data_IF_163360715460
#
_entry.id   IF_163360715460
#
_cell.length_a   1.000
_cell.length_b   1.000
_cell.length_c   1.000
_cell.angle_alpha   90.00
_cell.angle_beta   90.00
_cell.angle_gamma   90.00
#
_symmetry.space_group_name_H-M   'P 1'
#
loop_
_entity.id
_entity.type
_entity.pdbx_description
1 polymer ?
#
# COMPACT_ATOMS: atom_id res chain seq x y z
N UNK A 1 -7.15 19.36 -28.64
CA UNK A 1 -6.94 17.89 -29.66
C UNK A 1 -5.82 18.59 -29.99
N UNK A 2 -4.52 17.73 -28.61
CA UNK A 2 -3.44 17.69 -28.81
C UNK A 2 -3.26 16.50 -29.77
N UNK A 3 -2.30 16.78 -31.08
CA UNK A 3 -1.76 15.86 -31.95
C UNK A 3 -0.02 15.33 -31.62
N UNK A 4 0.08 14.66 -31.27
CA UNK A 4 1.40 14.47 -30.38
C UNK A 4 1.90 13.24 -30.83
N UNK A 5 1.77 13.19 -31.98
CA UNK A 5 2.92 12.43 -33.03
C UNK A 5 3.66 13.41 -33.76
N UNK A 6 5.09 13.44 -34.14
CA UNK A 6 5.72 14.34 -34.84
C UNK A 6 6.16 14.22 -36.18
N UNK A 7 5.52 12.83 -36.72
CA UNK A 7 5.77 12.22 -38.03
C UNK A 7 3.98 12.66 -38.56
N UNK A 8 3.18 12.85 -37.65
CA UNK A 8 1.88 13.32 -38.47
C UNK A 8 2.32 14.94 -38.43
N UNK A 9 2.65 15.62 -37.38
CA UNK A 9 2.40 17.07 -37.24
C UNK A 9 3.49 17.33 -38.25
N UNK A 10 4.61 16.62 -38.92
CA UNK A 10 5.92 16.97 -39.86
C UNK A 10 5.05 16.92 -41.41
N UNK A 11 3.94 15.85 -41.69
CA UNK A 11 3.56 15.75 -42.78
C UNK A 11 1.97 16.39 -42.80
N UNK A 12 1.47 17.42 -41.88
CA UNK A 12 0.31 18.49 -41.69
C UNK A 12 1.27 19.78 -41.72
N UNK A 13 2.42 20.10 -41.50
CA UNK A 13 2.93 21.07 -41.62
C UNK A 13 3.88 21.15 -43.18
N UNK A 14 3.87 19.88 -43.57
CA UNK A 14 4.47 19.59 -44.99
C UNK A 14 3.13 20.31 -45.84
N UNK A 15 2.28 20.02 -45.79
CA UNK A 15 0.82 19.75 -46.25
C UNK A 15 0.49 21.69 -46.49
N UNK A 16 0.65 22.13 -45.00
CA UNK A 16 0.61 23.78 -44.61
C UNK A 16 1.66 24.49 -45.82
N UNK A 17 2.33 24.26 -45.35
CA UNK A 17 3.62 24.93 -46.26
C UNK A 17 3.44 24.81 -47.79
N UNK A 18 3.10 23.68 -47.88
CA UNK A 18 3.02 23.58 -49.74
C UNK A 18 1.73 24.42 -49.74
N UNK A 19 0.63 24.82 -48.79
CA UNK A 19 -0.79 25.31 -49.07
C UNK A 19 -0.02 26.88 -48.88
N UNK A 20 1.03 27.16 -48.08
CA UNK A 20 0.70 28.67 -47.84
C UNK A 20 1.38 29.24 -49.17
N UNK A 21 2.39 28.56 -49.72
CA UNK A 21 3.55 28.85 -50.85
C UNK A 21 2.53 29.04 -52.20
N UNK A 22 1.11 28.47 -52.25
CA UNK A 22 0.54 28.42 -53.29
C UNK A 22 -0.99 29.47 -53.43
N UNK A 23 -1.37 29.69 -51.77
CA UNK A 23 -2.37 30.57 -51.70
C UNK A 23 -2.26 32.29 -53.12
N UNK A 24 -0.57 32.28 -53.08
CA UNK A 24 -0.79 33.83 -53.53
C UNK A 24 -0.78 33.35 -55.32
N UNK A 25 -1.43 32.71 -55.53
CA UNK A 25 -1.47 33.06 -57.08
C UNK A 25 -2.87 32.33 -58.07
N UNK A 26 -3.64 32.14 -57.15
CA UNK A 26 -5.32 32.18 -57.90
C UNK A 26 -6.17 31.32 -56.86
N UNK A 27 -7.38 32.00 -57.04
CA UNK A 27 -8.77 31.56 -56.56
C UNK A 27 -9.59 30.66 -56.85
N UNK A 28 -9.29 30.34 -58.22
CA UNK A 28 -10.21 29.50 -59.06
C UNK A 28 -9.59 28.09 -58.64
N UNK A 29 -8.27 28.37 -58.19
CA UNK A 29 -7.34 26.57 -57.85
C UNK A 29 -8.00 26.62 -55.98
N UNK A 30 -8.18 27.51 -55.53
CA UNK A 30 -8.72 27.40 -54.01
C UNK A 30 -10.03 26.46 -53.75
N UNK A 31 -10.97 26.37 -54.73
CA UNK A 31 -12.27 25.72 -54.62
C UNK A 31 -11.64 23.91 -54.98
N UNK A 32 -11.24 23.92 -56.25
CA UNK A 32 -10.69 22.82 -56.43
C UNK A 32 -9.50 21.69 -55.32
N UNK A 33 -9.16 22.56 -54.44
CA UNK A 33 -8.45 22.29 -53.18
C UNK A 33 -9.39 22.32 -52.28
N UNK A 34 -10.51 23.17 -52.03
CA UNK A 34 -11.31 22.55 -50.81
C UNK A 34 -12.21 21.28 -50.97
N UNK A 35 -12.78 20.84 -52.45
CA UNK A 35 -13.01 19.98 -52.85
C UNK A 35 -12.38 18.72 -52.96
N UNK A 36 -10.98 18.70 -53.00
CA UNK A 36 -9.99 17.84 -53.10
C UNK A 36 -9.87 17.58 -51.69
N UNK A 37 -9.25 18.19 -50.80
CA UNK A 37 -9.22 18.14 -49.42
C UNK A 37 -10.37 17.57 -49.06
N UNK A 38 -11.73 18.12 -48.93
CA UNK A 38 -12.96 17.04 -48.05
C UNK A 38 -13.35 15.76 -48.73
N UNK A 39 -12.57 15.87 -50.15
CA UNK A 39 -12.96 14.21 -51.14
C UNK A 39 -11.68 13.57 -49.90
N UNK A 40 -10.85 13.94 -49.91
CA UNK A 40 -9.71 12.92 -48.96
C UNK A 40 -10.04 12.91 -47.82
N UNK A 41 -10.51 13.80 -47.31
CA UNK A 41 -10.17 14.11 -45.66
C UNK A 41 -11.99 14.73 -44.86
N UNK A 42 -12.85 13.73 -45.82
CA UNK A 42 -14.34 13.39 -45.25
C UNK A 42 -14.27 12.42 -43.74
N UNK A 43 -15.01 13.66 -42.93
CA UNK A 43 -15.15 13.05 -41.28
C UNK A 43 -15.15 11.40 -41.42
N UNK A 44 -15.59 10.75 -41.95
CA UNK A 44 -16.28 9.11 -42.23
C UNK A 44 -14.43 8.50 -42.34
N UNK A 45 -13.75 9.16 -43.42
CA UNK A 45 -11.79 8.63 -43.73
C UNK A 45 -11.75 9.17 -42.82
N UNK A 46 -11.83 10.28 -42.03
CA UNK A 46 -10.64 10.73 -41.13
C UNK A 46 -11.06 9.71 -39.42
N UNK A 47 -12.39 9.25 -39.23
CA UNK A 47 -13.02 8.29 -38.00
C UNK A 47 -12.84 7.44 -38.86
N UNK A 48 -12.71 6.78 -39.76
CA UNK A 48 -12.13 5.51 -40.20
C UNK A 48 -10.51 5.31 -39.90
N UNK A 49 -9.81 6.22 -40.44
CA UNK A 49 -8.18 6.08 -40.25
C UNK A 49 -8.19 6.20 -38.41
N UNK A 50 -8.72 7.24 -37.61
CA UNK A 50 -8.91 7.37 -36.30
C UNK A 50 -9.52 6.01 -35.80
N UNK A 51 -10.41 5.30 -36.29
CA UNK A 51 -10.74 4.28 -35.91
C UNK A 51 -9.83 2.94 -35.94
N UNK A 52 -9.21 3.21 -36.95
CA UNK A 52 -7.61 2.21 -37.15
C UNK A 52 -6.76 2.39 -36.31
N UNK A 53 -6.36 3.52 -36.12
CA UNK A 53 -5.18 3.68 -35.83
C UNK A 53 -5.68 4.16 -33.85
N UNK A 54 -6.50 3.82 -33.76
CA UNK A 54 -6.42 3.38 -32.31
C UNK A 54 -5.65 2.10 -32.28
N UNK A 55 -4.53 2.80 -31.46
CA UNK A 55 -3.66 1.56 -31.08
C UNK A 55 -4.50 0.69 -30.25
N UNK A 56 -4.98 -0.83 -30.53
CA UNK A 56 -5.11 -1.67 -29.95
C UNK A 56 -4.70 -1.57 -28.71
N UNK A 57 -5.44 -1.48 -27.35
CA UNK A 57 -4.61 -1.69 -26.33
C UNK A 57 -4.64 -2.87 -26.43
N UNK A 58 -3.32 -3.26 -25.98
CA UNK A 58 -3.27 -5.12 -25.77
C UNK A 58 -3.92 -5.25 -24.43
N UNK A 59 -4.65 -6.29 -24.44
CA UNK A 59 -5.59 -6.87 -23.39
C UNK A 59 -4.32 -7.62 -22.82
N UNK A 60 -5.00 -8.08 -21.31
CA UNK A 60 -3.83 -9.21 -20.24
C UNK A 60 -2.90 -10.06 -21.17
N UNK A 61 -4.09 -10.71 -21.39
CA UNK A 61 -3.71 -11.96 -22.07
C UNK A 61 -2.89 -11.88 -23.17
N UNK A 62 -2.60 -11.01 -23.96
CA UNK A 62 -1.99 -10.64 -25.07
C UNK A 62 -0.54 -9.82 -25.07
N UNK A 63 -0.57 -9.09 -23.47
CA UNK A 63 0.45 -8.19 -22.75
C UNK A 63 1.15 -9.55 -22.17
N UNK A 64 0.62 -11.03 -21.88
CA UNK A 64 1.22 -12.14 -20.73
C UNK A 64 2.34 -12.45 -21.80
N UNK A 65 1.41 -12.73 -23.02
CA UNK A 65 2.12 -13.68 -24.03
C UNK A 65 3.10 -12.88 -24.90
N UNK A 66 3.22 -11.57 -24.90
CA UNK A 66 3.92 -11.01 -25.71
C UNK A 66 5.20 -10.82 -24.67
N UNK A 67 4.90 -10.74 -23.27
CA UNK A 67 5.91 -10.69 -22.59
C UNK A 67 7.23 -12.03 -22.19
N UNK A 68 6.60 -13.19 -21.83
CA UNK A 68 6.60 -14.47 -22.58
C UNK A 68 7.77 -14.41 -23.55
N UNK A 69 7.45 -13.97 -24.55
CA UNK A 69 8.12 -14.30 -26.10
C UNK A 69 9.33 -13.00 -25.77
N UNK A 70 9.13 -11.75 -24.96
CA UNK A 70 10.75 -11.18 -25.50
C UNK A 70 11.58 -11.47 -24.18
N UNK A 71 10.83 -12.28 -23.49
CA UNK A 71 11.85 -12.82 -22.40
C UNK A 71 12.40 -14.18 -23.14
N UNK A 72 11.82 -14.78 -23.66
CA UNK A 72 12.25 -16.14 -23.50
C UNK A 72 12.01 -16.46 -25.38
N UNK A 73 12.84 -17.67 -26.13
CA UNK A 73 12.38 -17.76 -27.41
C UNK A 73 11.30 -18.45 -27.88
N UNK A 74 10.56 -18.25 -28.68
CA UNK A 74 9.43 -19.34 -29.03
C UNK A 74 9.99 -20.50 -29.57
N UNK A 75 9.51 -21.84 -28.76
CA UNK A 75 9.30 -23.07 -28.98
C UNK A 75 8.43 -23.20 -29.81
N UNK A 76 7.27 -23.96 -28.96
CA UNK A 76 6.00 -24.10 -29.90
C UNK A 76 5.03 -23.67 -28.75
N UNK A 77 3.76 -23.54 -29.21
CA UNK A 77 2.42 -22.88 -28.62
C UNK A 77 2.13 -23.78 -27.35
N UNK A 78 2.86 -25.01 -27.04
CA UNK A 78 2.09 -25.82 -25.50
C UNK A 78 2.81 -25.10 -24.67
N UNK A 79 4.32 -25.26 -25.32
CA UNK A 79 5.45 -24.26 -24.14
C UNK A 79 5.07 -22.96 -23.86
N UNK A 80 4.54 -22.45 -24.65
CA UNK A 80 4.16 -20.78 -24.40
C UNK A 80 3.28 -20.83 -23.65
N UNK A 81 1.63 -21.95 -23.47
CA UNK A 81 0.97 -21.87 -23.25
C UNK A 81 1.35 -22.29 -21.25
N UNK A 82 1.57 -23.25 -21.22
CA UNK A 82 2.51 -23.55 -20.15
C UNK A 82 3.33 -22.46 -19.31
N UNK A 83 4.10 -21.55 -19.92
CA UNK A 83 5.00 -20.62 -19.23
C UNK A 83 4.44 -19.39 -19.03
N UNK A 84 3.43 -19.01 -20.08
CA UNK A 84 2.61 -17.94 -19.74
C UNK A 84 1.38 -17.80 -18.43
N UNK A 85 1.21 -19.34 -18.69
CA UNK A 85 -0.27 -19.33 -17.50
C UNK A 85 -1.33 -19.42 -18.18
N UNK A 86 -1.39 -19.49 -19.80
CA UNK A 86 -2.74 -19.47 -20.22
C UNK A 86 -3.19 -20.86 -21.51
N UNK A 87 -4.09 -21.19 -21.50
CA UNK A 87 -4.69 -22.03 -22.11
C UNK A 87 -4.01 -22.13 -24.04
N UNK A 88 -3.65 -23.14 -24.64
CA UNK A 88 -3.67 -23.40 -26.00
C UNK A 88 -4.40 -22.65 -26.92
N UNK A 89 -5.78 -22.65 -26.52
CA UNK A 89 -6.76 -21.64 -27.32
C UNK A 89 -6.75 -20.07 -27.09
N UNK A 90 -6.53 -19.69 -25.65
CA UNK A 90 -6.12 -18.45 -25.57
C UNK A 90 -4.85 -17.67 -26.53
N UNK A 91 -3.57 -18.50 -26.42
CA UNK A 91 -2.22 -18.70 -26.91
C UNK A 91 -2.76 -18.16 -28.64
N UNK A 92 -3.50 -19.65 -29.17
CA UNK A 92 -3.59 -19.22 -30.25
C UNK A 92 -3.99 -18.09 -30.57
N UNK A 93 -5.20 -17.51 -29.87
CA UNK A 93 -5.75 -16.14 -30.51
C UNK A 93 -5.18 -15.24 -30.73
N UNK A 94 -4.26 -15.15 -29.25
CA UNK A 94 -3.30 -13.52 -28.64
C UNK A 94 -2.34 -14.18 -29.94
N UNK A 95 -1.65 -14.89 -30.16
CA UNK A 95 -0.63 -14.81 -31.47
C UNK A 95 -1.07 -13.80 -32.85
N UNK A 96 -2.37 -14.79 -33.05
CA UNK A 96 -2.72 -14.43 -34.23
C UNK A 96 -3.36 -12.69 -33.77
N UNK A 97 -3.72 -11.88 -32.95
CA UNK A 97 -3.67 -10.77 -32.93
C UNK A 97 -2.63 -9.84 -32.71
N UNK A 98 -1.77 -10.74 -31.78
CA UNK A 98 -0.42 -9.48 -31.95
C UNK A 98 0.77 -9.75 -33.46
N UNK A 99 0.43 -10.84 -34.17
CA UNK A 99 0.92 -10.31 -35.43
C UNK A 99 0.31 -9.07 -36.11
N UNK A 100 -1.05 -9.42 -35.87
CA UNK A 100 -2.37 -8.41 -36.85
C UNK A 100 -1.56 -6.86 -35.87
N UNK A 101 -1.74 -7.15 -35.11
CA UNK A 101 -1.24 -5.41 -34.71
C UNK A 101 0.01 -5.41 -34.74
N UNK A 102 1.12 -5.76 -35.70
CA UNK A 102 2.82 -5.96 -36.23
C UNK A 102 3.57 -5.95 -34.11
N UNK A 103 2.97 -6.53 -33.33
CA UNK A 103 3.88 -6.98 -32.15
C UNK A 103 4.88 -8.20 -32.52
N UNK A 104 4.25 -9.05 -33.57
CA UNK A 104 5.14 -10.18 -33.42
C UNK A 104 5.16 -10.01 -35.75
N UNK A 105 6.13 -11.02 -35.87
CA UNK A 105 6.15 -11.13 -37.33
C UNK A 105 6.03 -12.94 -37.86
N UNK A 106 5.59 -12.98 -38.66
CA UNK A 106 5.07 -14.18 -38.83
C UNK A 106 5.91 -15.33 -38.51
N UNK A 107 6.61 -15.62 -37.73
CA UNK A 107 7.97 -16.49 -37.27
C UNK A 107 7.64 -15.88 -36.06
N UNK A 108 6.49 -15.52 -35.31
CA UNK A 108 5.93 -15.55 -33.71
C UNK A 108 7.36 -14.65 -32.87
N UNK A 109 8.10 -13.52 -34.15
CA UNK A 109 9.36 -13.12 -32.97
C UNK A 109 9.04 -11.64 -33.00
N UNK A 110 9.45 -11.09 -31.55
CA UNK A 110 9.17 -9.53 -31.65
C UNK A 110 9.63 -9.02 -32.52
N UNK A 111 8.63 -8.04 -32.70
CA UNK A 111 9.22 -6.74 -34.13
C UNK A 111 9.61 -5.44 -33.22
N UNK A 112 10.03 -4.62 -33.94
CA UNK A 112 10.55 -3.21 -32.99
C UNK A 112 9.94 -2.53 -32.72
N UNK A 113 8.81 -2.58 -32.58
CA UNK A 113 7.35 -1.70 -32.49
C UNK A 113 7.44 -2.59 -30.94
N UNK A 114 7.02 -4.34 -30.92
CA UNK A 114 7.40 -4.62 -29.69
C UNK A 114 8.14 -4.15 -28.63
N UNK A 115 9.44 -4.34 -29.23
CA UNK A 115 10.42 -4.09 -28.09
C UNK A 115 10.80 -2.51 -27.37
N UNK A 116 10.14 -1.38 -28.74
CA UNK A 116 10.19 -0.02 -28.53
C UNK A 116 9.37 0.32 -27.47
N UNK A 117 8.09 -0.32 -27.76
CA UNK A 117 6.95 -0.13 -26.43
C UNK A 117 7.34 -0.76 -25.22
N UNK A 118 7.76 -2.34 -25.17
CA UNK A 118 8.27 -2.56 -23.77
C UNK A 118 9.46 -2.08 -22.95
N UNK A 119 10.45 -1.65 -23.96
CA UNK A 119 11.24 -0.13 -23.29
C UNK A 119 10.70 0.74 -22.53
N UNK A 120 9.54 1.31 -23.13
CA UNK A 120 8.73 2.50 -22.63
C UNK A 120 8.27 2.45 -21.32
N UNK A 121 7.31 1.23 -21.32
CA UNK A 121 7.17 0.64 -19.79
C UNK A 121 7.76 -0.13 -19.09
N UNK A 122 8.53 0.00 -18.96
CA UNK A 122 9.87 -1.30 -18.27
C UNK A 122 10.06 0.39 -16.88
N UNK A 123 9.59 -1.13 -15.68
CA UNK A 123 9.63 -0.51 -14.20
C UNK A 123 11.15 0.24 -14.25
N UNK A 124 10.99 1.76 -14.13
CA UNK A 124 12.41 2.66 -13.44
C UNK A 124 12.78 2.74 -11.91
N UNK A 125 11.47 3.02 -11.84
CA UNK A 125 10.91 3.45 -10.29
C UNK A 125 10.71 2.58 -9.42
N UNK A 126 10.69 2.99 -7.87
CA UNK A 126 9.58 2.26 -6.95
C UNK A 126 9.55 3.14 -5.62
N UNK A 127 8.39 3.39 -5.13
CA UNK A 127 7.75 4.12 -3.98
C UNK A 127 7.68 3.24 -2.90
N UNK A 128 8.17 2.98 -1.93
CA UNK A 128 7.80 2.29 -0.56
C UNK A 128 7.13 3.45 0.59
N UNK A 129 5.79 2.94 1.13
CA UNK A 129 5.05 3.86 2.09
C UNK A 129 5.61 3.19 3.18
N UNK A 130 6.60 4.34 3.41
CA UNK A 130 6.99 3.54 5.33
C UNK A 130 7.05 4.75 6.61
N UNK A 131 5.60 5.20 6.25
CA UNK A 131 5.48 6.53 7.02
C UNK A 131 4.51 6.15 8.21
N UNK A 132 4.01 5.49 8.44
CA UNK A 132 2.73 4.79 8.92
C UNK A 132 3.29 4.78 10.52
N UNK A 133 2.65 4.34 11.54
CA UNK A 133 2.64 4.10 12.70
C UNK A 133 2.82 2.47 13.10
N UNK A 134 2.09 1.50 12.50
CA UNK A 134 1.61 0.57 12.63
C UNK A 134 1.28 0.04 13.70
N UNK A 135 0.40 0.62 14.00
CA UNK A 135 -0.49 0.87 15.67
C UNK A 135 -0.78 -0.78 16.35
N UNK A 136 -1.27 -1.43 15.19
CA UNK A 136 -1.92 -2.94 15.44
C UNK A 136 0.04 -4.11 15.94
N UNK A 137 1.14 -3.11 15.78
CA UNK A 137 2.33 -4.04 16.04
C UNK A 137 2.23 -3.73 17.57
N UNK A 138 1.80 -3.02 18.11
CA UNK A 138 2.41 -3.31 19.44
C UNK A 138 2.46 -4.33 20.26
N UNK A 139 3.52 -4.79 21.21
CA UNK A 139 4.15 -3.87 21.75
C UNK A 139 5.58 -3.48 20.50
N UNK A 140 5.75 -4.39 19.77
CA UNK A 140 6.79 -4.19 18.72
C UNK A 140 7.36 -3.17 18.27
N UNK A 141 6.35 -2.48 17.78
CA UNK A 141 6.27 -1.12 17.19
C UNK A 141 6.22 0.27 18.55
N UNK A 142 6.81 -0.20 19.11
CA UNK A 142 7.32 1.27 20.43
C UNK A 142 8.67 1.88 20.25
N UNK A 143 9.51 0.44 19.52
CA UNK A 143 10.97 0.87 19.69
C UNK A 143 11.38 0.71 18.20
N UNK A 144 10.87 0.15 17.46
CA UNK A 144 10.98 -0.22 15.82
C UNK A 144 9.79 0.41 14.87
N UNK A 145 10.03 1.24 13.56
CA UNK A 145 8.69 1.02 13.04
C UNK A 145 8.69 0.13 11.98
N UNK A 146 7.55 -0.21 11.42
CA UNK A 146 6.91 -1.50 11.15
C UNK A 146 7.71 -2.15 9.71
N UNK A 147 8.20 -1.53 8.88
CA UNK A 147 9.35 -1.50 8.04
C UNK A 147 10.64 -2.08 8.33
N UNK A 148 11.07 -1.71 9.46
CA UNK A 148 12.65 -2.67 9.90
C UNK A 148 12.16 -3.71 10.85
N UNK A 149 10.77 -4.38 11.11
CA UNK A 149 10.82 -5.83 11.39
C UNK A 149 11.24 -6.54 10.70
N UNK A 150 12.26 -7.29 11.54
CA UNK A 150 12.72 -8.50 11.09
C UNK A 150 11.96 -10.06 11.04
N UNK A 151 11.94 -10.24 9.59
CA UNK A 151 11.51 -12.00 9.47
C UNK A 151 12.61 -12.67 8.71
N UNK A 152 12.90 -14.04 9.87
CA UNK A 152 13.93 -14.68 9.40
C UNK A 152 15.45 -13.87 9.65
N UNK A 153 15.85 -13.30 10.15
CA UNK A 153 16.70 -12.16 10.47
C UNK A 153 16.72 -10.86 9.39
N UNK A 154 15.38 -10.76 8.62
CA UNK A 154 16.06 -10.09 7.71
C UNK A 154 14.81 -8.50 7.51
N UNK A 155 15.19 -7.37 8.11
CA UNK A 155 14.15 -6.11 7.98
C UNK A 155 13.59 -6.26 6.62
N UNK A 156 12.20 -6.16 6.16
CA UNK A 156 11.04 -6.06 6.03
C UNK A 156 11.43 -5.42 4.40
N UNK A 157 12.00 -3.93 4.65
CA UNK A 157 12.19 -2.73 3.64
C UNK A 157 13.50 -3.31 2.79
N UNK A 158 14.37 -3.87 3.66
CA UNK A 158 15.79 -4.42 3.12
C UNK A 158 15.58 -5.17 2.12
N UNK A 159 14.92 -6.18 2.96
CA UNK A 159 14.04 -7.22 1.54
C UNK A 159 13.58 -6.50 0.35
N UNK A 160 12.34 -5.83 0.62
CA UNK A 160 11.96 -5.34 -0.74
C UNK A 160 13.06 -4.53 -1.65
N UNK A 161 14.09 -3.64 -0.93
CA UNK A 161 14.78 -3.26 -1.67
C UNK A 161 15.70 -3.76 -2.33
N UNK A 162 16.49 -4.66 -1.80
CA UNK A 162 17.19 -5.94 -2.59
C UNK A 162 16.38 -6.68 -3.48
N UNK A 163 14.84 -6.83 -3.31
CA UNK A 163 14.56 -8.07 -4.67
C UNK A 163 13.94 -6.80 -5.80
N UNK A 164 14.29 -5.50 -5.47
CA UNK A 164 13.86 -4.21 -6.50
C UNK A 164 15.09 -3.98 -7.50
N UNK A 165 16.32 -4.24 -6.92
CA UNK A 165 17.73 -4.19 -7.30
C UNK A 165 17.56 -5.51 -8.09
N UNK A 166 17.38 -6.26 -7.86
CA UNK A 166 17.89 -7.83 -8.33
C UNK A 166 16.78 -7.47 -9.57
N UNK A 167 15.87 -6.74 -9.66
CA UNK A 167 15.17 -6.97 -11.03
C UNK A 167 15.49 -5.08 -11.80
N UNK A 168 16.10 -5.01 -11.26
CA UNK A 168 17.52 -3.66 -12.28
C UNK A 168 16.78 -2.23 -11.61
N UNK A 169 15.58 -1.93 -10.92
CA UNK A 169 15.23 -1.11 -10.31
C UNK A 169 16.26 -0.24 -9.01
N UNK A 170 17.06 0.73 -9.71
CA UNK A 170 17.70 1.69 -8.74
C UNK A 170 16.80 3.65 -8.06
N UNK A 171 15.94 3.42 -9.02
CA UNK A 171 15.31 4.73 -8.03
C UNK A 171 14.45 4.52 -7.05
N UNK A 172 14.74 4.53 -6.10
CA UNK A 172 13.91 4.01 -4.76
C UNK A 172 13.32 5.10 -3.84
N UNK A 173 12.12 5.47 -3.93
CA UNK A 173 11.68 6.68 -3.10
C UNK A 173 11.18 5.73 -1.87
N UNK A 174 11.72 6.31 -0.84
CA UNK A 174 10.96 5.79 0.61
C UNK A 174 10.15 6.84 1.46
N UNK A 175 8.87 6.47 1.35
CA UNK A 175 8.12 7.83 1.68
C UNK A 175 8.10 7.36 3.69
N UNK A 176 8.82 8.41 4.93
CA UNK A 176 8.95 8.06 5.91
C UNK A 176 8.14 8.99 6.89
N UNK A 177 7.64 8.71 8.17
CA UNK A 177 7.07 9.33 8.77
C UNK A 177 7.57 9.03 10.42
N UNK A 178 6.91 8.50 11.07
CA UNK A 178 6.95 7.76 12.33
C UNK A 178 8.54 7.12 12.23
N UNK A 179 9.44 7.65 13.57
CA UNK A 179 10.67 7.10 13.62
C UNK A 179 11.20 7.33 12.55
N UNK A 180 11.49 8.45 11.61
CA UNK A 180 12.17 8.26 10.49
C UNK A 180 13.80 8.36 10.28
N UNK A 181 14.01 9.03 11.66
CA UNK A 181 15.83 8.77 11.75
C UNK A 181 15.93 6.89 11.78
N UNK A 182 15.29 6.32 12.19
CA UNK A 182 15.68 4.81 11.71
C UNK A 182 15.86 4.51 10.20
N UNK A 183 15.09 5.03 9.53
CA UNK A 183 15.56 4.97 8.04
C UNK A 183 16.41 5.10 7.21
N UNK A 184 17.60 6.54 8.21
CA UNK A 184 18.47 7.14 7.70
C UNK A 184 19.66 6.35 7.47
N UNK A 185 20.38 5.30 7.29
CA UNK A 185 21.14 4.25 6.96
C UNK A 185 21.04 3.49 5.58
N UNK A 186 19.13 3.48 5.14
CA UNK A 186 19.03 3.26 3.80
C UNK A 186 19.17 4.16 2.70
N UNK A 187 19.90 4.96 3.35
CA UNK A 187 20.61 6.53 2.19
C UNK A 187 21.83 5.96 1.81
N UNK A 188 22.82 5.78 2.74
CA UNK A 188 23.92 5.02 2.66
C UNK A 188 23.93 3.21 2.46
N UNK A 189 22.97 2.90 2.49
CA UNK A 189 23.46 1.28 2.29
C UNK A 189 22.77 1.13 0.88
N UNK A 190 21.67 1.44 0.51
CA UNK A 190 21.10 1.15 -0.72
C UNK A 190 20.49 2.63 -1.73
N UNK A 191 21.09 3.81 -1.66
CA UNK A 191 21.27 4.56 -2.13
C UNK A 191 19.77 4.71 -2.80
N UNK A 192 18.63 5.20 -1.46
CA UNK A 192 17.60 5.21 -1.53
C UNK A 192 17.14 6.91 -1.43
N UNK A 193 16.45 7.51 -1.65
CA UNK A 193 15.94 8.74 -1.28
C UNK A 193 14.70 8.55 -0.23
N UNK A 194 14.71 9.28 0.56
CA UNK A 194 13.85 9.58 2.02
C UNK A 194 13.00 10.70 1.68
N UNK A 195 11.55 10.39 1.74
CA UNK A 195 10.87 11.44 1.57
C UNK A 195 9.86 11.85 2.79
N UNK A 196 9.78 13.02 3.59
CA UNK A 196 9.64 12.72 4.93
C UNK A 196 8.16 13.29 4.91
N UNK A 197 7.16 12.23 5.55
CA UNK A 197 5.56 12.83 5.73
C UNK A 197 5.36 13.48 6.80
N UNK A 198 5.36 14.71 6.98
CA UNK A 198 5.02 15.33 8.40
C UNK A 198 3.62 14.96 8.92
N UNK A 199 2.92 15.12 8.32
CA UNK A 199 1.46 14.87 8.57
C UNK A 199 0.94 13.10 8.78
N UNK A 200 2.02 12.78 8.98
CA UNK A 200 1.87 10.54 9.04
C UNK A 200 0.95 10.94 10.49
N UNK A 201 0.64 11.29 11.52
CA UNK A 201 -0.08 11.27 12.28
C UNK A 201 -1.44 11.52 12.48
N UNK A 202 -1.53 12.59 11.55
CA UNK A 202 -3.19 13.28 11.44
C UNK A 202 -3.81 12.48 10.10
N UNK A 203 -3.14 11.90 8.92
CA UNK A 203 -3.38 11.57 7.80
C UNK A 203 -2.72 10.40 7.18
N UNK A 204 -3.57 9.38 6.34
CA UNK A 204 -3.43 8.36 6.11
C UNK A 204 -2.53 8.43 4.68
N UNK A 205 -2.22 7.53 4.15
CA UNK A 205 -1.16 7.31 3.78
C UNK A 205 -1.20 7.71 1.60
N UNK A 206 -2.46 8.47 1.77
CA UNK A 206 -2.85 9.00 0.55
C UNK A 206 -1.94 10.36 0.58
N UNK A 207 -1.79 11.12 1.66
CA UNK A 207 -1.33 11.93 1.76
C UNK A 207 0.38 11.62 2.05
N UNK A 208 0.97 10.23 2.39
CA UNK A 208 1.96 10.00 1.95
C UNK A 208 2.18 9.79 0.55
N UNK A 209 1.32 9.34 -0.46
CA UNK A 209 1.67 9.50 -1.49
C UNK A 209 1.98 10.43 -2.76
N UNK A 210 0.87 11.28 -2.00
CA UNK A 210 0.80 12.92 -2.60
C UNK A 210 2.20 13.55 -2.95
N UNK A 211 3.35 12.70 -1.70
CA UNK A 211 4.70 14.05 -1.80
C UNK A 211 5.27 13.38 -2.89
N UNK A 212 5.36 12.02 -3.64
CA UNK A 212 6.14 11.22 -4.27
C UNK A 212 5.27 10.81 -5.69
N UNK A 213 4.46 11.52 -5.79
CA UNK A 213 3.54 12.01 -7.09
C UNK A 213 4.21 11.71 -8.62
N UNK A 214 5.34 12.61 -8.54
CA UNK A 214 5.31 13.20 -9.60
C UNK A 214 6.77 11.77 -10.02
N UNK A 215 7.00 10.68 -9.09
CA UNK A 215 7.84 9.39 -8.87
C UNK A 215 6.72 8.46 -9.63
N UNK A 216 5.53 8.52 -9.80
CA UNK A 216 4.73 7.55 -10.43
C UNK A 216 4.71 6.92 -11.71
N UNK A 217 5.21 7.39 -12.62
CA UNK A 217 5.65 6.90 -14.27
C UNK A 217 6.59 5.77 -13.85
N UNK A 218 6.20 4.87 -14.12
CA UNK A 218 6.57 3.39 -14.47
C UNK A 218 7.22 2.79 -13.68
N UNK A 219 6.41 3.31 -12.40
CA UNK A 219 6.47 2.75 -10.78
C UNK A 219 6.07 1.84 -9.87
N UNK A 220 6.91 1.10 -9.08
CA UNK A 220 6.17 0.65 -8.27
C UNK A 220 5.43 0.86 -7.29
N UNK A 221 4.56 0.68 -6.41
CA UNK A 221 3.78 1.59 -5.28
C UNK A 221 4.06 0.14 -4.44
N UNK A 222 4.45 -0.08 -3.20
CA UNK A 222 5.01 -0.93 -2.33
C UNK A 222 4.79 -0.66 -0.55
N UNK A 223 4.01 -1.15 0.18
CA UNK A 223 3.62 -1.02 1.10
C UNK A 223 4.61 -1.97 2.00
N UNK A 224 5.45 -1.07 2.95
CA UNK A 224 6.59 -1.54 3.90
C UNK A 224 6.76 -3.21 4.61
N UNK A 225 5.35 -3.07 4.69
CA UNK A 225 4.98 -4.63 5.89
C UNK A 225 4.35 -5.69 5.20
N UNK A 226 4.99 -6.20 3.46
CA UNK A 226 5.10 -7.02 3.12
C UNK A 226 6.25 -7.60 3.31
N UNK A 227 5.55 -8.99 3.32
CA UNK A 227 7.09 -10.38 3.12
C UNK A 227 6.54 -10.82 2.06
N UNK A 228 7.30 -11.10 1.31
CA UNK A 228 7.05 -11.50 0.16
C UNK A 228 8.05 -12.94 0.20
N UNK A 229 8.08 -14.40 -0.25
CA UNK A 229 8.77 -15.15 -0.19
C UNK A 229 9.24 -15.35 -1.60
N UNK A 230 8.83 -15.50 -2.54
CA UNK A 230 9.72 -15.10 -3.84
C UNK A 230 9.74 -13.57 -3.92
N UNK A 231 10.32 -12.93 -5.05
CA UNK A 231 10.73 -11.79 -5.43
C UNK A 231 9.38 -11.64 -6.26
N UNK A 232 8.42 -10.83 -6.40
CA UNK A 232 7.15 -10.46 -7.07
C UNK A 232 7.49 -9.53 -8.10
N UNK A 233 8.45 -8.87 -8.33
CA UNK A 233 8.82 -7.64 -8.70
C UNK A 233 9.10 -8.41 -10.20
N UNK A 234 9.37 -7.50 -11.79
CA UNK A 234 9.84 -8.54 -12.81
C UNK A 234 10.42 -6.92 -13.44
N UNK A 235 11.29 -7.52 -13.90
CA UNK A 235 12.10 -6.62 -15.09
C UNK A 235 11.29 -5.57 -16.08
N UNK A 236 10.59 -6.07 -16.67
CA UNK A 236 9.50 -5.91 -17.84
C UNK A 236 8.12 -5.81 -17.19
N UNK A 237 7.02 -5.19 -16.95
CA UNK A 237 5.90 -4.65 -16.78
C UNK A 237 5.21 -4.25 -18.08
N UNK A 238 4.39 -4.52 -18.86
CA UNK A 238 3.33 -3.82 -19.99
C UNK A 238 1.75 -3.43 -20.08
N UNK A 239 1.47 -2.96 -19.02
CA UNK A 239 0.07 -2.53 -17.78
C UNK A 239 -0.01 -2.51 -16.50
N UNK A 240 -0.77 -2.01 -16.22
CA UNK A 240 -0.82 -1.50 -14.75
C UNK A 240 -1.66 -2.09 -13.88
N UNK A 241 -1.11 -2.69 -12.78
CA UNK A 241 -1.83 -3.76 -11.99
C UNK A 241 -1.33 -3.45 -10.90
N UNK A 242 -2.73 -4.45 -9.56
CA UNK A 242 -2.71 -4.00 -8.75
C UNK A 242 -2.98 -5.42 -7.68
N UNK A 243 -2.00 -6.13 -6.60
CA UNK A 243 -1.52 -7.15 -6.11
C UNK A 243 -2.52 -7.35 -5.15
N UNK A 244 -3.44 -8.51 -5.40
CA UNK A 244 -4.70 -9.02 -4.86
C UNK A 244 -4.41 -10.26 -3.95
N UNK A 245 -4.93 -10.90 -2.63
CA UNK A 245 -4.82 -12.30 -2.59
C UNK A 245 -5.77 -12.70 -3.37
N UNK A 246 -5.61 -14.98 -3.36
CA UNK A 246 -6.76 -15.14 -3.87
C UNK A 246 -7.89 -15.76 -2.51
N UNK A 247 -7.65 -15.19 -1.37
CA UNK A 247 -8.34 -15.39 -0.10
C UNK A 247 -9.45 -14.84 -0.57
N UNK A 248 -10.87 -14.51 -0.05
CA UNK A 248 -11.52 -13.76 0.42
C UNK A 248 -11.90 -13.27 1.55
N UNK A 249 -11.84 -12.03 2.09
CA UNK A 249 -12.28 -11.60 3.36
C UNK A 249 -13.10 -10.34 3.53
N UNK A 250 -13.98 -10.40 4.87
CA UNK A 250 -14.71 -9.01 4.98
C UNK A 250 -14.67 -7.47 4.99
N UNK A 251 -13.28 -7.39 5.16
CA UNK A 251 -12.81 -6.46 5.40
C UNK A 251 -12.57 -6.01 3.91
N UNK A 252 -12.66 -6.09 2.87
CA UNK A 252 -12.46 -5.85 1.40
C UNK A 252 -13.82 -5.85 0.46
N UNK A 253 -13.88 -5.06 -0.16
CA UNK A 253 -15.30 -4.87 -1.02
C UNK A 253 -14.78 -5.17 -2.40
N UNK A 254 -13.63 -5.61 -3.00
CA UNK A 254 -13.25 -5.53 -4.17
C UNK A 254 -12.92 -6.89 -4.70
N UNK A 255 -13.11 -7.25 -5.76
CA UNK A 255 -13.24 -8.78 -6.43
C UNK A 255 -12.92 -8.42 -7.64
N UNK A 256 -12.33 -9.54 -8.08
CA UNK A 256 -11.43 -9.85 -9.14
C UNK A 256 -12.56 -11.14 -9.93
N UNK A 257 -12.88 -9.83 -11.39
CA UNK A 257 -13.89 -10.56 -12.07
C UNK A 257 -12.95 -11.47 -13.33
N UNK A 258 -13.79 -12.12 -14.35
CA UNK A 258 -13.28 -13.17 -15.46
C UNK A 258 -12.01 -12.57 -15.90
N UNK A 259 -12.15 -11.12 -16.36
CA UNK A 259 -11.62 -10.41 -17.27
C UNK A 259 -10.15 -9.74 -16.85
N UNK A 260 -10.03 -10.24 -14.87
CA UNK A 260 -8.93 -9.71 -14.24
C UNK A 260 -8.79 -8.27 -14.30
N UNK A 261 -10.62 -7.46 -14.06
CA UNK A 261 -10.40 -5.92 -13.60
C UNK A 261 -10.88 -6.39 -12.15
N UNK A 262 -10.90 -5.33 -11.54
CA UNK A 262 -10.91 -5.12 -10.03
C UNK A 262 -12.25 -4.42 -9.70
N UNK A 263 -13.39 -5.12 -9.58
CA UNK A 263 -14.60 -4.55 -9.59
C UNK A 263 -14.89 -4.21 -8.01
N UNK A 264 -15.80 -3.25 -7.92
CA UNK A 264 -16.41 -3.52 -6.00
C UNK A 264 -17.87 -3.76 -6.35
N UNK A 265 -17.91 -4.37 -4.69
CA UNK A 265 -19.03 -5.80 -4.84
C UNK A 265 -19.41 -4.86 -3.26
N UNK A 266 -20.65 -5.43 -3.15
CA UNK A 266 -20.93 -4.98 -1.99
C UNK A 266 -20.60 -5.48 -0.47
N UNK A 267 -20.86 -4.88 0.20
CA UNK A 267 -19.65 -5.10 1.53
C UNK A 267 -20.02 -6.27 2.22
N UNK A 268 -20.92 -6.58 2.34
CA UNK A 268 -21.87 -8.09 2.85
C UNK A 268 -21.37 -9.06 2.13
N UNK A 269 -20.93 -9.19 0.91
CA UNK A 269 -20.25 -10.09 0.16
C UNK A 269 -18.83 -10.56 0.47
N UNK A 270 -18.01 -9.90 0.60
CA UNK A 270 -16.54 -9.81 1.11
C UNK A 270 -15.72 -9.58 -0.37
N UNK A 271 -14.48 -9.21 -0.47
CA UNK A 271 -13.66 -9.38 -1.75
C UNK A 271 -12.84 -9.82 -1.22
N UNK A 272 -11.63 -10.15 -2.26
CA UNK A 272 -10.01 -10.56 -2.09
C UNK A 272 -9.58 -9.45 -1.34
N UNK A 273 -8.54 -10.10 -0.63
CA UNK A 273 -7.49 -9.36 0.55
C UNK A 273 -6.50 -8.56 -0.54
N UNK A 274 -6.65 -6.99 -0.07
CA UNK A 274 -6.05 -6.58 -0.95
C UNK A 274 -4.48 -6.03 -0.23
N UNK A 275 -3.48 -6.56 -1.37
CA UNK A 275 -1.84 -6.83 -0.77
C UNK A 275 -1.41 -5.15 -0.52
N UNK A 276 -1.78 -4.49 -1.45
CA UNK A 276 -0.76 -3.15 -1.62
C UNK A 276 0.00 -2.69 -2.34
N UNK A 277 0.74 -3.87 -3.00
CA UNK A 277 1.61 -3.83 -4.49
C UNK A 277 0.53 -3.57 -5.28
N UNK A 278 1.30 -2.44 -6.16
CA UNK A 278 0.88 -1.63 -7.70
C UNK A 278 2.20 -1.32 -8.32
N UNK A 279 2.22 -1.57 -9.66
CA UNK A 279 2.45 -0.56 -10.67
C UNK A 279 1.79 0.08 -12.06
N UNK A 280 2.35 1.01 -11.90
CA UNK A 280 1.40 1.79 -12.55
C UNK A 280 2.44 1.84 -13.80
N UNK A 281 1.88 2.07 -15.27
CA UNK A 281 2.32 2.55 -16.24
C UNK A 281 2.15 3.87 -16.74
N UNK A 282 2.94 4.92 -17.13
CA UNK A 282 2.74 6.23 -17.38
C UNK A 282 1.54 6.66 -17.29
N UNK A 283 0.39 6.51 -18.43
CA UNK A 283 -0.67 6.91 -19.04
C UNK A 283 -1.64 6.67 -17.83
N UNK A 284 -1.22 5.56 -17.29
CA UNK A 284 -2.26 5.82 -16.02
C UNK A 284 -1.77 6.20 -14.71
N UNK A 285 -0.62 6.40 -14.37
CA UNK A 285 -0.02 7.01 -13.52
C UNK A 285 -0.15 8.85 -13.37
N UNK A 286 -0.49 9.41 -14.96
CA UNK A 286 -0.97 10.60 -14.87
C UNK A 286 -2.40 11.18 -14.40
N UNK A 287 -3.22 9.56 -14.75
CA UNK A 287 -4.45 9.82 -13.74
C UNK A 287 -4.60 10.08 -12.77
N UNK A 288 -4.03 8.49 -12.03
CA UNK A 288 -3.35 8.70 -10.85
C UNK A 288 -3.38 9.57 -9.92
N UNK A 289 -2.41 10.38 -10.35
CA UNK A 289 -1.56 12.04 -9.78
C UNK A 289 -1.91 12.90 -9.29
N UNK A 290 -3.13 13.06 -10.67
CA UNK A 290 -4.13 14.22 -10.83
C UNK A 290 -5.46 13.68 -9.51
N UNK A 291 -5.89 12.64 -9.80
CA UNK A 291 -7.04 12.24 -8.38
C UNK A 291 -6.28 12.61 -7.62
N UNK A 292 -5.34 11.99 -7.12
CA UNK A 292 -4.82 12.34 -5.48
C UNK A 292 -4.23 13.57 -5.09
N UNK A 293 -4.11 14.91 -5.86
CA UNK A 293 -4.51 16.19 -5.85
C UNK A 293 -5.99 16.14 -5.37
N UNK A 294 -6.75 16.17 -6.44
CA UNK A 294 -8.21 16.07 -6.44
C UNK A 294 -8.56 16.05 -4.83
N UNK A 295 -8.39 14.55 -4.28
CA UNK A 295 -8.76 13.78 -3.39
C UNK A 295 -8.42 14.88 -2.69
N UNK A 296 -6.94 15.07 -1.81
CA UNK A 296 -5.94 15.23 -0.76
C UNK A 296 -6.55 17.19 -0.68
N UNK A 297 -7.42 17.96 -1.54
CA UNK A 297 -7.83 19.23 -1.36
C UNK A 297 -9.35 18.88 -0.49
N UNK A 298 -9.57 17.91 -0.42
CA UNK A 298 -10.65 17.54 0.28
C UNK A 298 -10.73 16.62 1.75
N UNK A 299 -10.75 17.58 2.92
CA UNK A 299 -10.67 17.00 4.38
C UNK A 299 -11.22 15.84 4.37
N UNK A 300 -12.15 15.99 3.97
CA UNK A 300 -13.04 14.09 4.40
C UNK A 300 -12.05 12.55 3.66
N UNK A 301 -11.05 13.19 2.74
CA UNK A 301 -10.12 12.13 2.98
C UNK A 301 -9.12 12.14 3.64
N UNK A 302 -8.85 12.99 4.25
CA UNK A 302 -7.76 13.07 5.24
C UNK A 302 -6.86 11.66 6.16
N UNK A 303 -8.42 10.56 5.91
CA UNK A 303 -7.87 9.06 6.96
C UNK A 303 -7.95 8.29 5.05
N UNK A 304 -8.42 8.91 4.32
CA UNK A 304 -8.37 7.77 3.54
C UNK A 304 -7.00 7.24 2.69
N UNK A 305 -7.04 5.78 2.20
CA UNK A 305 -6.17 5.03 1.67
C UNK A 305 -5.57 5.61 0.31
N UNK A 306 -4.45 5.24 -0.22
CA UNK A 306 -4.25 5.90 -1.73
C UNK A 306 -4.98 5.21 -2.62
N UNK A 307 -5.57 4.01 -2.78
CA UNK A 307 -6.12 3.28 -3.28
C UNK A 307 -7.39 4.08 -3.61
N UNK A 308 -7.75 4.83 -2.92
CA UNK A 308 -8.82 5.57 -3.74
C UNK A 308 -8.72 6.51 -5.08
N UNK A 309 -7.80 6.47 -5.38
CA UNK A 309 -6.99 7.21 -6.60
C UNK A 309 -7.07 6.32 -7.57
N UNK A 310 -7.30 4.97 -7.41
CA UNK A 310 -7.36 4.04 -8.40
C UNK A 310 -8.97 3.40 -8.94
N UNK A 311 -9.70 4.29 -7.91
CA UNK A 311 -11.08 3.78 -8.68
C UNK A 311 -11.52 4.56 -9.67
N UNK A 312 -12.19 4.76 -10.54
CA UNK A 312 -13.42 5.04 -11.70
C UNK A 312 -14.64 4.20 -11.42
N UNK A 313 -15.60 4.85 -11.02
CA UNK A 313 -16.93 4.80 -10.44
C UNK A 313 -17.14 2.97 -9.41
N UNK A 314 -17.01 2.25 -10.27
CA UNK A 314 -17.46 0.73 -9.96
C UNK A 314 -16.09 -0.35 -9.27
N UNK A 315 -15.03 0.65 -10.26
CA UNK A 315 -14.31 -0.43 -10.43
C UNK A 315 -12.63 0.82 -10.68
N UNK A 316 -11.85 -0.44 -10.75
CA UNK A 316 -10.04 0.01 -10.53
C UNK A 316 -9.73 0.08 -11.58
N UNK A 317 -9.26 1.00 -12.10
CA UNK A 317 -8.36 1.43 -14.18
C UNK A 317 -7.34 0.53 -13.61
N UNK A 318 -6.45 0.10 -13.03
CA UNK A 318 -5.84 -1.36 -13.10
C UNK A 318 -6.30 -2.52 -13.21
N UNK A 319 -5.37 -3.38 -13.46
CA UNK A 319 -5.99 -5.06 -13.96
C UNK A 319 -5.67 -5.50 -12.38
N UNK A 320 -6.15 -7.16 -12.14
CA UNK A 320 -5.32 -7.63 -10.95
C UNK A 320 -4.18 -8.45 -11.39
N UNK A 321 -3.36 -8.55 -9.93
CA UNK A 321 -2.54 -9.40 -10.39
C UNK A 321 -2.51 -10.44 -9.12
N UNK A 322 -3.16 -11.41 -9.17
CA UNK A 322 -3.86 -12.85 -7.99
C UNK A 322 -2.12 -13.03 -7.94
N UNK A 323 -2.13 -13.32 -6.34
CA UNK A 323 -1.12 -14.30 -5.60
C UNK A 323 -1.64 -15.45 -4.89
N UNK A 324 -1.18 -16.26 -4.49
CA UNK A 324 -1.52 -16.89 -3.30
C UNK A 324 -0.96 -16.55 -1.98
N UNK A 325 -1.83 -16.65 -1.22
CA UNK A 325 -2.03 -16.04 0.18
C UNK A 325 -0.98 -16.86 0.80
N UNK A 326 -0.27 -17.40 0.60
CA UNK A 326 1.22 -17.56 1.15
C UNK A 326 1.93 -17.70 1.06
N UNK A 327 2.34 -17.21 -0.20
CA UNK A 327 3.15 -16.48 -1.30
C UNK A 327 3.34 -15.00 -0.37
N UNK A 328 2.89 -14.09 -0.51
CA UNK A 328 2.53 -12.69 -0.11
C UNK A 328 1.69 -12.76 1.17
N UNK A 329 2.37 -11.81 2.41
CA UNK A 329 1.76 -11.66 3.42
C UNK A 329 1.70 -10.44 3.89
N UNK A 330 1.25 -10.14 4.08
CA UNK A 330 0.97 -7.98 5.45
C UNK A 330 1.03 -8.76 6.48
N UNK A 331 2.41 -8.36 7.21
CA UNK A 331 2.69 -8.79 9.41
C UNK A 331 1.95 -7.02 9.56
N UNK A 332 0.74 -7.31 10.14
CA UNK A 332 -0.14 -5.92 10.73
C UNK A 332 -0.16 -6.54 11.79
N UNK A 333 0.25 -8.08 12.61
CA UNK A 333 -0.30 -7.71 13.97
C UNK A 333 1.33 -9.20 14.91
N UNK A 334 0.95 -8.93 16.02
CA UNK A 334 2.09 -9.97 16.72
C UNK A 334 2.05 -11.01 16.27
N UNK A 335 0.40 -11.50 16.28
CA UNK A 335 0.69 -13.14 16.09
C UNK A 335 0.81 -13.27 14.48
N UNK A 336 0.62 -12.45 13.72
CA UNK A 336 1.02 -12.65 11.97
C UNK A 336 2.51 -12.89 11.94
N UNK A 337 3.59 -11.74 12.64
CA UNK A 337 4.65 -12.07 12.91
C UNK A 337 5.23 -13.15 13.41
N UNK A 338 4.79 -13.96 14.42
CA UNK A 338 4.51 -15.12 15.18
C UNK A 338 4.42 -16.29 14.70
N UNK A 339 3.54 -16.48 13.25
CA UNK A 339 3.10 -17.41 12.50
C UNK A 339 4.02 -17.46 12.03
N UNK A 340 4.76 -16.72 10.98
CA UNK A 340 5.93 -16.39 10.05
C UNK A 340 7.01 -16.77 10.31
N UNK A 341 7.49 -16.46 11.27
CA UNK A 341 8.89 -16.64 12.25
C UNK A 341 8.91 -16.84 13.59
N UNK A 342 8.58 -18.05 14.13
CA UNK A 342 8.16 -18.45 15.45
C UNK A 342 9.54 -17.99 16.27
N UNK A 343 10.93 -17.89 15.76
CA UNK A 343 11.85 -17.76 16.56
C UNK A 343 12.42 -16.32 16.46
N UNK A 344 11.40 -15.48 15.78
CA UNK A 344 11.91 -13.98 16.15
C UNK A 344 12.64 -13.36 16.99
N UNK A 345 13.17 -12.68 17.35
CA UNK A 345 13.82 -12.31 18.52
C UNK A 345 13.24 -10.65 19.02
N UNK A 346 12.14 -10.56 18.27
CA UNK A 346 11.37 -9.31 18.43
C UNK A 346 10.05 -9.71 19.06
N UNK A 347 10.01 -10.86 19.23
CA UNK A 347 8.69 -11.73 20.05
C UNK A 347 9.12 -11.77 21.41
N UNK A 348 10.12 -11.64 21.58
CA UNK A 348 10.94 -11.69 23.35
C UNK A 348 10.84 -9.90 23.55
N UNK A 349 10.43 -9.05 23.00
CA UNK A 349 10.25 -8.02 23.79
C UNK A 349 10.02 -7.58 24.48
N UNK A 350 10.74 -6.36 25.60
CA UNK A 350 10.67 -5.98 27.00
C UNK A 350 8.81 -6.51 27.30
N UNK A 351 8.34 -5.96 26.51
CA UNK A 351 6.70 -6.12 27.07
C UNK A 351 6.48 -7.38 27.24
N UNK A 352 6.44 -8.02 26.39
CA UNK A 352 6.25 -9.75 26.82
C UNK A 352 6.65 -10.31 27.54
N UNK A 353 8.07 -9.79 27.94
CA UNK A 353 8.72 -11.13 29.05
C UNK A 353 8.28 -10.17 30.00
N UNK A 354 7.94 -8.53 30.33
CA UNK A 354 7.76 -8.08 31.44
C UNK A 354 6.08 -9.26 31.83
N UNK A 355 5.03 -9.35 30.67
CA UNK A 355 3.93 -10.08 30.75
C UNK A 355 4.16 -11.30 30.84
N UNK A 356 5.39 -12.32 30.80
CA UNK A 356 5.33 -13.41 31.21
C UNK A 356 6.16 -13.88 32.52
N UNK A 357 7.05 -12.61 32.98
CA UNK A 357 7.26 -12.85 34.24
C UNK A 357 6.08 -12.12 35.33
N UNK A 358 5.22 -11.44 34.90
CA UNK A 358 4.74 -11.34 35.88
C UNK A 358 3.26 -12.02 36.19
N UNK A 359 2.79 -12.60 35.30
CA UNK A 359 2.12 -13.77 35.17
C UNK A 359 2.12 -15.23 35.22
N UNK A 360 3.06 -15.51 35.05
CA UNK A 360 4.39 -17.08 34.88
C UNK A 360 3.87 -17.36 33.86
N UNK A 361 3.47 -16.94 32.73
CA UNK A 361 3.03 -17.40 31.37
C UNK A 361 4.53 -17.48 30.62
N UNK A 362 3.81 -18.50 29.31
CA UNK A 362 5.25 -18.67 28.05
C UNK A 362 4.55 -17.40 27.00
N UNK A 363 5.19 -17.03 26.27
CA UNK A 363 5.10 -16.23 25.26
C UNK A 363 3.93 -16.59 24.51
N UNK A 364 3.41 -17.97 24.45
CA UNK A 364 2.75 -18.53 23.44
C UNK A 364 1.09 -18.11 23.93
N UNK A 365 0.89 -18.33 25.60
CA UNK A 365 0.36 -18.27 25.98
C UNK A 365 -0.17 -16.44 26.33
N UNK A 366 0.44 -15.60 25.19
CA UNK A 366 -0.48 -14.56 25.27
C UNK A 366 -0.93 -13.78 23.96
N UNK A 367 -2.36 -13.45 23.59
CA UNK A 367 -2.87 -14.05 22.76
C UNK A 367 -4.29 -12.52 22.54
N UNK A 368 -4.48 -12.18 21.43
CA UNK A 368 -5.61 -12.06 21.47
C UNK A 368 -4.55 -9.94 21.43
N UNK A 369 -3.98 -9.70 20.94
CA UNK A 369 -3.34 -8.54 21.38
C UNK A 369 -4.20 -7.12 20.63
N UNK A 370 -4.88 -6.39 21.39
CA UNK A 370 -5.13 -5.05 20.29
C UNK A 370 -5.10 -3.70 21.27
N UNK A 371 -5.10 -2.79 20.43
CA UNK A 371 -3.98 -1.47 20.75
C UNK A 371 -5.59 -1.31 21.04
N UNK A 372 -5.56 -0.33 22.37
CA UNK A 372 -6.48 0.55 23.18
C UNK A 372 -6.24 2.11 22.64
N UNK A 373 -7.31 3.04 22.42
CA UNK A 373 -7.12 4.65 22.35
C UNK A 373 -5.70 5.27 22.52
N UNK A 374 -4.83 5.53 21.93
CA UNK A 374 -3.34 6.36 21.79
C UNK A 374 -4.00 7.70 23.36
N UNK A 375 -3.26 7.47 24.07
CA UNK A 375 -3.38 8.38 25.54
C UNK A 375 -2.27 9.47 24.64
N UNK A 376 -2.41 10.35 25.08
CA UNK A 376 -0.83 11.67 25.09
C UNK A 376 0.26 10.95 26.01
N UNK A 377 0.34 10.43 26.49
CA UNK A 377 1.39 10.01 27.44
C UNK A 377 1.71 8.59 27.81
N UNK A 378 1.05 7.53 27.42
CA UNK A 378 1.17 5.99 27.52
C UNK A 378 0.18 5.14 26.29
N UNK A 379 1.31 4.65 25.74
CA UNK A 379 0.76 3.51 25.34
C UNK A 379 0.05 2.33 25.36
N UNK A 380 -1.29 1.71 25.19
CA UNK A 380 -1.79 0.65 26.38
C UNK A 380 -2.73 -0.41 25.19
N UNK A 381 -2.30 -1.71 25.41
CA UNK A 381 -2.77 -2.56 24.61
C UNK A 381 -3.41 -3.61 25.38
N UNK A 382 -4.61 -4.31 25.20
CA UNK A 382 -5.33 -5.57 25.93
C UNK A 382 -5.09 -6.64 25.24
N UNK A 383 -4.66 -7.57 25.93
CA UNK A 383 -4.38 -8.86 25.63
C UNK A 383 -5.05 -10.05 26.23
N UNK A 384 -5.05 -11.05 25.80
CA UNK A 384 -5.92 -12.08 27.14
C UNK A 384 -4.32 -13.19 27.26
N UNK A 385 -4.60 -13.65 28.85
CA UNK A 385 -3.80 -14.66 28.95
C UNK A 385 -4.58 -15.45 30.39
N UNK A 386 -3.96 -17.12 29.72
CA UNK A 386 -4.78 -18.09 30.57
C UNK A 386 -5.83 -17.48 31.28
N UNK A 387 -6.73 -17.61 30.17
CA UNK A 387 -8.30 -16.84 29.52
C UNK A 387 -8.98 -16.05 30.71
N UNK A 388 -7.96 -15.14 31.15
CA UNK A 388 -8.70 -13.38 31.74
C UNK A 388 -7.37 -12.63 29.84
N UNK A 389 -8.33 -11.63 30.40
CA UNK A 389 -8.25 -10.40 29.81
C UNK A 389 -7.49 -9.07 30.78
N UNK A 390 -6.27 -8.67 30.12
CA UNK A 390 -5.53 -7.82 31.14
C UNK A 390 -5.52 -6.36 30.10
N UNK A 391 -5.11 -5.40 30.46
CA UNK A 391 -4.52 -4.28 29.88
C UNK A 391 -2.70 -4.08 30.39
N UNK A 392 -2.03 -3.62 29.60
CA UNK A 392 -0.59 -3.47 29.29
C UNK A 392 -1.00 -1.91 29.64
N UNK A 393 0.13 -1.27 30.05
CA UNK A 393 0.08 0.08 29.69
C UNK A 393 2.08 0.10 30.17
N UNK A 394 2.72 0.88 28.90
CA UNK A 394 3.83 1.59 28.37
C UNK A 394 3.71 2.99 28.10
N UNK A 395 4.87 3.70 29.12
CA UNK A 395 4.97 5.12 28.87
C UNK A 395 5.27 5.51 27.67
N UNK A 396 4.82 6.27 27.31
CA UNK A 396 5.40 7.16 26.01
C UNK A 396 7.04 7.92 25.94
N UNK A 397 7.57 8.31 24.89
CA UNK A 397 9.17 8.84 25.23
C UNK A 397 9.00 9.99 26.10
N UNK A 398 9.70 10.03 26.65
CA UNK A 398 10.07 11.62 27.35
C UNK A 398 8.84 12.12 28.61
N UNK A 399 8.05 11.59 28.76
CA UNK A 399 7.07 11.42 29.85
C UNK A 399 7.71 10.75 31.20
N UNK A 400 8.38 10.40 31.23
CA UNK A 400 9.20 10.34 32.79
C UNK A 400 9.94 11.86 33.27
N UNK A 401 9.83 12.93 32.51
CA UNK A 401 10.19 14.37 33.10
C UNK A 401 9.34 14.83 33.70
N UNK A 402 7.58 14.38 32.74
CA UNK A 402 5.98 14.97 33.50
C UNK A 402 5.72 14.12 34.76
N UNK A 403 5.99 12.59 34.93
CA UNK A 403 5.61 11.75 35.58
C UNK A 403 6.52 11.17 36.62
N UNK A 404 6.41 11.16 37.79
CA UNK A 404 7.25 10.50 38.78
C UNK A 404 7.09 9.31 39.03
N UNK A 405 7.64 7.97 38.47
CA UNK A 405 6.98 6.80 37.96
C UNK A 405 7.34 6.32 39.54
N UNK A 406 8.13 5.87 40.62
CA UNK A 406 7.85 5.73 41.64
C UNK A 406 6.81 6.02 42.47
N UNK A 407 6.55 7.23 43.14
CA UNK A 407 5.45 8.03 43.54
C UNK A 407 4.09 7.58 42.85
N UNK A 408 4.35 7.02 41.58
CA UNK A 408 2.92 6.68 41.00
C UNK A 408 2.70 4.97 41.15
N UNK A 409 3.62 4.22 41.02
CA UNK A 409 3.80 2.90 41.60
C UNK A 409 3.46 3.00 43.13
N UNK A 410 4.00 3.86 44.13
CA UNK A 410 3.82 4.00 45.52
C UNK A 410 1.89 4.39 45.63
N UNK A 411 1.74 5.10 45.01
CA UNK A 411 0.17 5.03 45.10
C UNK A 411 -0.73 4.05 44.36
N UNK A 412 -0.28 3.33 43.27
CA UNK A 412 -0.59 2.31 42.61
C UNK A 412 -0.90 0.97 43.90
N UNK A 413 0.20 1.03 44.56
CA UNK A 413 0.13 -0.07 45.48
C UNK A 413 -0.82 0.30 46.92
N UNK A 414 -0.34 1.79 47.03
CA UNK A 414 -1.18 1.76 48.32
C UNK A 414 -3.13 1.33 47.96
N UNK A 415 -3.54 1.67 46.77
CA UNK A 415 -4.97 1.29 46.30
C UNK A 415 -5.13 0.05 46.08
N UNK A 416 -4.06 -0.38 45.85
CA UNK A 416 -4.18 -2.12 45.13
C UNK A 416 -4.77 -2.70 46.36
N UNK A 417 -6.16 -3.56 45.56
CA UNK A 417 -7.60 -4.55 46.44
C UNK A 417 -8.35 -3.80 47.32
N UNK A 418 -8.39 -2.22 47.22
CA UNK A 418 -9.44 -1.32 47.80
C UNK A 418 -10.58 -1.15 47.00
N UNK A 419 -10.78 -1.82 45.65
CA UNK A 419 -11.84 -1.45 44.41
C UNK A 419 -12.63 -0.18 43.56
N UNK A 420 -10.88 0.76 44.10
CA UNK A 420 -10.73 2.05 43.38
C UNK A 420 -10.91 2.16 41.97
N UNK A 421 -9.88 1.49 41.63
CA UNK A 421 -9.09 1.12 40.37
C UNK A 421 -8.95 -0.33 39.94
N UNK A 422 -8.93 -0.73 38.85
CA UNK A 422 -8.37 -1.91 38.65
C UNK A 422 -7.23 -2.60 39.21
N UNK A 423 -7.39 -3.82 38.86
CA UNK A 423 -6.52 -5.04 39.95
C UNK A 423 -5.54 -5.14 38.85
N UNK A 424 -4.31 -4.50 40.10
CA UNK A 424 -3.08 -4.36 39.44
C UNK A 424 -1.92 -5.58 39.91
N UNK A 425 -1.92 -6.37 38.55
CA UNK A 425 -0.97 -7.51 38.43
C UNK A 425 0.30 -7.28 38.63
N UNK A 426 0.81 -6.04 37.64
CA UNK A 426 2.39 -5.72 37.75
C UNK A 426 2.39 -4.25 37.77
N UNK A 427 3.34 -3.54 38.34
CA UNK A 427 4.15 -2.56 38.49
C UNK A 427 5.15 -2.03 38.51
N UNK A 428 6.06 -1.38 37.97
CA UNK A 428 7.20 -1.39 37.78
C UNK A 428 7.59 0.52 38.02
N UNK A 429 8.45 0.75 39.22
CA UNK A 429 8.62 2.14 39.57
C UNK A 429 9.43 2.40 38.91
N UNK A 430 10.34 1.93 38.22
CA UNK A 430 11.77 2.34 37.02
C UNK A 430 11.17 3.06 35.96
N UNK A 431 10.43 1.79 35.31
CA UNK A 431 10.39 1.90 33.76
C UNK A 431 8.38 2.53 33.77
N UNK A 432 7.92 2.93 34.60
CA UNK A 432 6.87 2.65 34.39
C UNK A 432 5.77 1.63 34.12
N UNK A 433 5.95 0.71 33.61
CA UNK A 433 4.84 -0.14 33.41
C UNK A 433 4.27 -0.93 34.02
N UNK A 434 3.02 -1.15 33.44
CA UNK A 434 2.04 -1.95 34.54
C UNK A 434 0.64 -2.46 33.66
N UNK A 435 0.45 -3.39 34.49
CA UNK A 435 -0.65 -4.94 34.47
C UNK A 435 -1.74 -4.33 34.85
N UNK A 436 -2.69 -4.20 34.41
CA UNK A 436 -4.13 -4.44 35.44
C UNK A 436 -5.02 -5.47 34.66
N UNK A 437 -5.90 -6.03 35.59
CA UNK A 437 -7.21 -7.01 34.82
C UNK A 437 -8.12 -5.97 34.03
N UNK A 438 -8.55 -6.26 32.90
CA UNK A 438 -9.35 -5.69 32.12
C UNK A 438 -11.20 -6.32 32.49
N UNK A 439 -11.91 -4.74 33.07
CA UNK A 439 -13.05 -4.94 33.75
C UNK A 439 -13.36 -5.26 32.34
N UNK A 440 -14.63 -6.08 32.61
CA UNK A 440 -15.48 -6.54 31.21
C UNK A 440 -16.80 -5.23 31.28
N UNK A 441 -17.20 -4.93 30.66
CA UNK A 441 -19.02 -4.18 31.00
C UNK A 441 -17.93 -2.84 30.58
N UNK A 442 -16.81 -2.23 31.53
CA UNK A 442 -16.63 -0.93 31.54
C UNK A 442 -16.70 -0.29 30.63
N UNK A 443 -17.50 1.16 30.81
CA UNK A 443 -17.73 1.89 29.39
C UNK A 443 -16.96 3.77 30.02
N UNK A 444 -17.29 4.37 28.89
CA UNK A 444 -16.34 6.22 29.29
C UNK A 444 -17.86 6.48 30.15
N UNK A 445 -17.27 7.44 31.29
CA UNK A 445 -18.29 7.89 31.71
C UNK A 445 -18.33 9.07 30.63
N UNK A 446 -20.01 9.14 30.24
CA UNK A 446 -20.52 10.53 29.92
C UNK A 446 -20.48 11.84 31.11
N UNK A 447 -19.52 12.82 30.33
CA UNK A 447 -19.30 14.43 31.02
C UNK A 447 -21.04 14.90 31.04
N UNK A 448 -21.84 14.42 29.97
CA UNK A 448 -23.34 15.46 29.71
C UNK A 448 -24.50 14.78 30.80
N UNK A 449 -23.95 13.94 31.08
CA UNK A 449 -24.54 12.48 31.75
C UNK A 449 -24.60 13.08 33.54
N UNK A 450 -25.78 13.98 34.43
CA UNK A 450 -25.67 13.75 35.58
C UNK A 450 -25.45 12.55 36.26
N UNK A 451 -26.07 11.21 36.42
CA UNK A 451 -26.14 10.04 37.18
C UNK A 451 -24.47 9.45 36.67
N UNK A 452 -24.15 9.70 35.89
CA UNK A 452 -22.76 9.30 35.61
C UNK A 452 -21.45 9.83 36.55
N UNK A 453 -22.12 11.68 36.34
CA UNK A 453 -20.82 12.50 37.26
C UNK A 453 -21.19 12.44 38.63
N UNK A 454 -22.74 11.84 39.09
CA UNK A 454 -22.54 11.95 40.51
C UNK A 454 -21.82 10.33 40.70
N UNK A 455 -21.91 9.31 40.43
CA UNK A 455 -21.27 8.43 40.54
C UNK A 455 -19.83 8.41 40.53
N UNK A 456 -18.86 8.96 39.38
CA UNK A 456 -17.95 9.33 39.54
C UNK A 456 -17.23 10.39 40.80
N UNK A 457 -18.09 11.60 40.96
CA UNK A 457 -18.11 12.25 42.56
C UNK A 457 -18.24 11.54 43.38
N UNK A 458 -18.73 10.62 43.38
CA UNK A 458 -19.05 9.70 44.99
C UNK A 458 -17.69 8.77 45.21
N UNK A 459 -17.03 8.11 43.86
CA UNK A 459 -16.19 7.56 43.80
C UNK A 459 -15.11 8.24 44.49
N UNK A 460 -14.67 9.14 43.79
CA UNK A 460 -13.73 10.14 44.30
C UNK A 460 -13.73 10.44 45.69
N UNK A 461 -14.73 11.18 46.29
CA UNK A 461 -15.02 11.30 47.66
C UNK A 461 -14.84 10.17 48.54
N UNK A 462 -15.13 8.88 48.09
CA UNK A 462 -14.90 7.70 48.80
C UNK A 462 -13.17 7.46 48.96
N UNK A 463 -12.69 7.65 47.83
CA UNK A 463 -11.09 8.16 47.60
C UNK A 463 -10.57 8.94 48.24
N UNK A 464 -10.80 9.85 49.28
CA UNK A 464 -10.19 10.60 49.38
C UNK A 464 -10.51 10.43 50.86
N UNK A 465 -11.78 9.62 51.28
CA UNK A 465 -11.72 9.48 52.81
C UNK A 465 -10.86 7.84 53.03
N UNK A 466 -10.58 7.46 52.22
CA UNK A 466 -9.40 6.19 52.91
C UNK A 466 -8.33 7.06 53.05
N UNK A 467 -7.56 8.21 53.34
CA UNK A 467 -6.61 9.34 53.75
C UNK A 467 -5.30 8.79 53.93
N UNK A 468 -4.95 8.34 52.54
CA UNK A 468 -4.07 7.70 52.20
C UNK A 468 -3.09 8.34 52.58
N UNK A 469 -1.71 7.28 53.12
CA UNK A 469 -0.19 8.41 53.23
C UNK A 469 0.34 7.30 52.36
N UNK A 470 1.39 7.98 51.71
CA UNK A 470 1.98 7.60 50.51
C UNK A 470 3.57 8.64 50.86
N UNK A 471 4.61 7.82 50.84
CA UNK A 471 5.65 8.32 51.47
C UNK A 471 6.12 8.73 49.69
N UNK A 472 6.58 10.37 50.09
CA UNK A 472 6.79 11.27 48.53
C UNK A 472 8.29 10.83 48.43
#
# INVERSE_FOLDING_TARGET
FEITNTATLDFIKNIIEKFSANINRNEHNLQKWRFMFNKVFTKRKIRKIMKERKCKIMNKQESDILNTLLLEPFINQRILAEVSGHSLGVVNRSLKELIKADYLDESIRPTVKAITEFKQKTPQRAVILAAGFGMRMVPINTEMPKGLLKVNGEPLIERIIKQLHEVGIKEIYVVVGFMKEKYEYLIDEYCVELVVNADYAAKNNLHSIKLVKEHLENAYIIPCDIWCDRNPFHRHELYSWYMVSDMVVNESNVRVNRKMELVTVPESSGGNAMIGICYLVKEDADKVAKCIEELCENQRYDGAFWEEALYNKDRMIVLARVVHSADVVEINTYEQLREIDSDSNQLNKDAIQVICEALDARPEAVTDITVLKKGMTNRSFLFACKGKKYIMRIPGEGTDQLINRRQEAAVYQAINGKHICDDIAYINPENGYKITEFLEGARVCDPLNYEDVKKCMKRLHAFHDLKLKVNH
#
